data_IF_643910579614
#
_entry.id   IF_643910579614
#
_cell.length_a   1.000
_cell.length_b   1.000
_cell.length_c   1.000
_cell.angle_alpha   90.00
_cell.angle_beta   90.00
_cell.angle_gamma   90.00
#
_symmetry.space_group_name_H-M   'P 1'
#
loop_
_entity.id
_entity.type
_entity.pdbx_description
1 polymer ?
#
# COMPACT_ATOMS: atom_id res chain seq x y z
N UNK A 1 -8.59 -9.48 22.23
CA UNK A 1 -9.03 -8.24 21.53
C UNK A 1 -7.65 -7.78 20.08
N UNK A 2 -6.80 -7.03 20.76
CA UNK A 2 -6.14 -6.40 19.65
C UNK A 2 -5.14 -7.57 19.30
N UNK A 3 -4.53 -8.66 19.50
CA UNK A 3 -3.82 -10.08 18.51
C UNK A 3 -4.81 -10.40 17.62
N UNK A 4 -6.21 -10.17 17.78
CA UNK A 4 -7.34 -10.60 16.50
C UNK A 4 -7.58 -9.74 15.40
N UNK A 5 -7.38 -8.51 15.67
CA UNK A 5 -6.87 -6.99 15.06
C UNK A 5 -5.81 -7.24 14.58
N UNK A 6 -4.93 -7.40 14.94
CA UNK A 6 -3.23 -7.53 14.60
C UNK A 6 -2.92 -8.58 13.40
N UNK A 7 -3.64 -10.07 13.36
CA UNK A 7 -3.66 -10.98 12.57
C UNK A 7 -4.37 -10.46 11.67
N UNK A 8 -5.32 -10.05 11.64
CA UNK A 8 -6.83 -9.49 10.65
C UNK A 8 -5.88 -8.52 9.64
N UNK A 9 -5.38 -7.40 10.06
CA UNK A 9 -4.66 -6.56 9.31
C UNK A 9 -3.16 -6.78 8.92
N UNK A 10 -2.20 -7.66 9.27
CA UNK A 10 -1.28 -8.35 9.13
C UNK A 10 -1.74 -9.72 7.94
N UNK A 11 -2.73 -10.01 7.69
CA UNK A 11 -2.98 -11.22 6.57
C UNK A 11 -3.64 -10.21 5.35
N UNK A 12 -4.25 -9.08 5.61
CA UNK A 12 -4.86 -8.13 4.94
C UNK A 12 -3.89 -7.19 3.61
N UNK A 13 -2.47 -6.83 5.00
CA UNK A 13 -0.73 -6.19 3.93
C UNK A 13 -0.41 -7.50 3.32
N UNK A 14 -0.04 -9.12 3.49
CA UNK A 14 0.07 -9.40 2.83
C UNK A 14 -0.70 -9.84 1.42
N UNK A 15 -2.13 -9.88 1.67
CA UNK A 15 -2.88 -10.37 0.22
C UNK A 15 -2.46 -9.47 -0.46
N UNK A 16 -2.55 -7.99 -0.55
CA UNK A 16 -2.85 -6.65 -1.12
C UNK A 16 -1.08 -6.34 -1.82
N UNK A 17 0.14 -6.78 -0.86
CA UNK A 17 1.59 -7.37 -1.53
C UNK A 17 1.74 -8.03 -2.33
N UNK A 18 0.73 -9.51 -2.35
CA UNK A 18 0.81 -10.01 -3.31
C UNK A 18 0.62 -9.73 -4.43
N UNK A 19 -0.81 -9.02 -4.18
CA UNK A 19 -1.96 -8.44 -5.61
C UNK A 19 -1.00 -7.32 -6.23
N UNK A 20 -0.36 -6.51 -5.69
CA UNK A 20 0.99 -5.38 -6.11
C UNK A 20 1.35 -6.12 -7.29
N UNK A 21 1.93 -7.01 -6.73
CA UNK A 21 3.22 -8.12 -7.57
C UNK A 21 2.52 -8.98 -8.92
N UNK A 22 1.02 -9.33 -8.66
CA UNK A 22 0.26 -10.16 -9.83
C UNK A 22 -0.17 -9.00 -10.43
N UNK A 23 -0.93 -8.08 -10.30
CA UNK A 23 -1.76 -7.10 -11.05
C UNK A 23 -0.59 -6.85 -12.53
N UNK A 24 -1.51 -6.98 -13.80
CA UNK A 24 -0.53 -6.69 -14.63
C UNK A 24 -0.97 -5.18 -15.29
N UNK A 25 -1.84 -4.68 -14.63
CA UNK A 25 -1.92 -2.99 -15.21
C UNK A 25 -1.61 -2.29 -13.86
N UNK A 26 -0.35 -1.39 -14.32
CA UNK A 26 0.44 -0.75 -13.42
C UNK A 26 -0.39 0.36 -12.54
N UNK A 27 -1.46 0.83 -12.80
CA UNK A 27 -2.42 1.30 -12.18
C UNK A 27 -2.88 0.90 -10.97
N UNK A 28 -3.37 -0.51 -11.17
CA UNK A 28 -4.22 -1.03 -10.39
C UNK A 28 -2.95 -1.70 -9.26
N UNK A 29 -2.10 -2.03 -9.67
CA UNK A 29 -0.40 -2.41 -9.24
C UNK A 29 -0.42 -1.12 -7.72
N UNK A 30 -0.35 -0.29 -8.35
CA UNK A 30 0.02 1.21 -7.66
C UNK A 30 -1.25 1.57 -6.80
N UNK A 31 -2.31 1.16 -6.91
CA UNK A 31 -3.57 1.44 -5.88
C UNK A 31 -3.58 0.55 -4.95
N UNK A 32 -2.95 -0.93 -5.64
CA UNK A 32 -2.64 -1.85 -4.36
C UNK A 32 -1.88 -1.52 -3.17
N UNK A 33 -0.56 -1.17 -3.58
CA UNK A 33 0.61 -0.70 -3.10
C UNK A 33 0.32 0.61 -1.80
N UNK A 34 -0.94 1.46 -2.47
CA UNK A 34 -1.20 2.19 -1.38
C UNK A 34 -2.25 1.61 -0.61
N UNK A 35 -2.99 0.41 -0.91
CA UNK A 35 -3.43 -0.45 0.45
C UNK A 35 -3.06 -1.06 1.19
N UNK A 36 -1.79 -1.41 0.71
CA UNK A 36 -0.74 -1.93 1.62
C UNK A 36 -0.31 -1.09 2.60
N UNK A 37 0.37 0.07 2.29
CA UNK A 37 0.71 1.25 2.89
C UNK A 37 -0.03 1.45 4.63
N UNK A 38 -1.20 1.66 3.77
CA UNK A 38 -1.99 2.03 5.08
C UNK A 38 -2.41 0.88 5.58
N UNK A 39 -3.10 -0.15 5.38
CA UNK A 39 -3.44 -1.44 7.19
C UNK A 39 -1.71 -1.91 7.24
N UNK A 40 -0.48 -1.45 6.58
CA UNK A 40 0.91 -1.31 7.43
C UNK A 40 0.86 -0.26 8.76
N UNK A 41 0.32 0.70 7.98
CA UNK A 41 0.04 1.91 8.93
C UNK A 41 -1.22 1.87 10.09
N UNK A 42 -2.16 1.12 10.14
CA UNK A 42 -2.68 0.91 10.88
C UNK A 42 -1.96 0.08 12.11
N UNK A 43 -1.24 -1.53 11.10
CA UNK A 43 -0.41 -1.78 12.56
C UNK A 43 0.39 -1.61 13.14
N UNK A 44 1.59 -0.51 12.91
CA UNK A 44 2.13 0.66 13.48
C UNK A 44 1.34 0.97 14.82
N UNK A 45 0.18 2.03 14.58
CA UNK A 45 -1.03 2.33 15.36
C UNK A 45 -0.96 1.35 16.58
N UNK A 46 -1.57 -0.29 16.12
CA UNK A 46 -1.63 -1.31 17.00
C UNK A 46 -0.19 -1.43 17.59
N UNK A 47 0.66 -1.22 17.62
CA UNK A 47 2.28 -1.42 18.22
C UNK A 47 2.52 -0.05 18.82
N UNK A 48 1.49 1.09 18.84
CA UNK A 48 2.61 2.07 19.99
C UNK A 48 3.00 2.66 18.89
N UNK A 49 3.40 2.64 17.68
CA UNK A 49 4.35 3.55 16.52
C UNK A 49 3.69 4.47 16.13
N UNK A 50 2.98 5.36 16.78
CA UNK A 50 2.08 6.63 16.26
C UNK A 50 2.75 7.61 15.18
N UNK A 51 3.84 7.58 15.48
CA UNK A 51 4.95 8.83 14.73
C UNK A 51 4.97 8.15 13.31
N UNK A 52 5.41 6.55 13.45
CA UNK A 52 5.43 6.02 12.29
C UNK A 52 4.65 5.87 10.91
N UNK A 53 3.63 5.70 12.26
CA UNK A 53 2.55 5.25 11.29
C UNK A 53 1.30 7.02 10.11
N UNK A 54 1.92 7.86 11.11
CA UNK A 54 1.61 9.09 10.62
C UNK A 54 3.00 9.65 8.95
N UNK A 55 4.15 9.36 9.16
CA UNK A 55 5.16 9.33 8.54
C UNK A 55 4.38 8.27 6.92
N UNK A 56 4.28 6.96 7.71
CA UNK A 56 3.97 5.91 6.45
C UNK A 56 2.95 6.50 5.94
N UNK A 57 1.36 7.26 6.01
CA UNK A 57 0.57 7.83 5.61
C UNK A 57 0.53 8.79 4.77
N UNK A 58 1.88 9.95 5.10
CA UNK A 58 1.99 11.65 5.03
C UNK A 58 2.60 11.54 3.69
N UNK A 59 3.98 10.73 3.88
CA UNK A 59 5.06 10.47 2.92
C UNK A 59 5.08 9.51 1.62
N UNK A 60 4.54 8.40 2.56
CA UNK A 60 4.88 7.31 1.13
C UNK A 60 3.27 7.46 0.70
N UNK A 61 2.23 7.35 1.22
CA UNK A 61 0.83 6.99 0.67
C UNK A 61 0.52 8.80 0.05
N UNK A 62 0.52 9.81 0.65
CA UNK A 62 0.51 11.10 0.05
C UNK A 62 1.23 11.58 -0.93
N UNK A 63 2.82 11.68 -0.97
CA UNK A 63 3.78 11.62 -2.05
C UNK A 63 4.14 10.69 -2.94
N UNK A 64 4.38 9.86 -2.15
CA UNK A 64 5.55 8.90 -2.90
C UNK A 64 4.26 8.60 -3.83
N UNK A 65 3.37 7.41 -3.63
CA UNK A 65 2.33 6.78 -4.09
C UNK A 65 1.74 7.50 -5.37
N UNK A 66 1.38 8.55 -4.69
CA UNK A 66 0.61 9.54 -5.82
C UNK A 66 1.49 10.08 -6.86
N UNK A 67 2.79 10.35 -6.88
CA UNK A 67 3.96 10.12 -7.35
C UNK A 67 3.94 9.31 -8.22
N UNK A 68 3.98 7.93 -8.26
CA UNK A 68 3.65 6.59 -8.53
C UNK A 68 2.16 6.75 -9.84
N UNK A 69 1.42 7.18 -9.16
CA UNK A 69 0.17 7.24 -10.10
C UNK A 69 0.44 8.05 -11.28
N UNK A 70 1.03 9.05 -11.13
CA UNK A 70 0.99 9.98 -11.80
C UNK A 70 1.77 9.85 -13.36
N UNK A 71 3.18 9.57 -12.75
CA UNK A 71 3.93 8.78 -13.85
C UNK A 71 3.94 7.60 -14.66
N UNK A 72 2.82 6.87 -14.33
CA UNK A 72 2.57 5.34 -14.30
C UNK A 72 1.47 5.47 -15.36
N UNK A 73 0.19 6.72 -14.98
CA UNK A 73 -0.56 7.50 -16.18
C UNK A 73 -0.19 7.98 -17.09
N UNK A 74 1.20 8.62 -17.09
CA UNK A 74 1.57 9.45 -18.27
C UNK A 74 2.43 8.96 -19.16
N UNK A 75 2.86 7.22 -18.11
CA UNK A 75 3.27 6.26 -19.26
C UNK A 75 2.26 5.81 -19.94
N UNK A 76 2.38 5.56 -21.52
CA UNK A 76 1.23 4.76 -22.23
C UNK A 76 2.05 3.74 -22.56
N UNK A 77 2.20 3.01 -21.09
CA UNK A 77 2.51 1.16 -21.16
C UNK A 77 2.08 0.42 -21.91
N UNK A 78 2.29 -0.16 -22.80
CA UNK A 78 1.47 -0.64 -23.90
C UNK A 78 1.77 -2.40 -23.79
N UNK A 79 1.02 -3.00 -23.08
CA UNK A 79 1.08 -4.58 -22.52
C UNK A 79 1.16 -5.19 -24.02
N UNK A 80 2.13 -5.35 -25.06
CA UNK A 80 2.45 -6.35 -26.28
C UNK A 80 2.55 -7.88 -25.03
N UNK A 81 2.13 -8.65 -24.43
CA UNK A 81 2.38 -9.91 -24.31
C UNK A 81 4.17 -9.87 -23.54
#
# INVERSE_FOLDING_TARGET
>A
MIYFFFHFFAVLVILSSIAVIYVSNPVYSVLFLILTFFMSSTLFILLGAELIAMLVIIVYVGAVAVLFLFVVMMLDINYSR
#
